data_IF_450920944594
#
_entry.id   IF_450920944594
#
_cell.length_a   1.000
_cell.length_b   1.000
_cell.length_c   1.000
_cell.angle_alpha   90.00
_cell.angle_beta   90.00
_cell.angle_gamma   90.00
#
_symmetry.space_group_name_H-M   'P 1'
#
loop_
_entity.id
_entity.type
_entity.pdbx_description
1 polymer ?
#
# COMPACT_ATOMS: atom_id res chain seq x y z
N UNK A 1 30.49 -37.97 24.00
CA UNK A 1 30.48 -37.22 22.30
C UNK A 1 29.05 -36.63 22.64
N UNK A 2 28.13 -37.32 23.00
CA UNK A 2 26.52 -36.89 23.03
C UNK A 2 26.11 -35.54 23.50
N UNK A 3 27.37 -35.04 24.95
CA UNK A 3 26.40 -34.39 25.51
C UNK A 3 27.28 -32.82 24.85
N UNK A 4 28.55 -33.06 24.31
CA UNK A 4 28.81 -31.77 23.72
C UNK A 4 28.07 -31.75 22.29
N UNK A 5 27.43 -32.63 21.51
CA UNK A 5 26.77 -32.43 20.75
C UNK A 5 25.28 -32.05 20.64
N UNK A 6 24.83 -32.22 22.11
CA UNK A 6 23.89 -31.47 22.70
C UNK A 6 23.66 -30.48 23.06
N UNK A 7 24.97 -29.59 23.65
CA UNK A 7 25.22 -28.35 24.21
C UNK A 7 25.52 -27.44 22.92
N UNK A 8 25.66 -27.96 21.60
CA UNK A 8 26.32 -27.42 20.52
C UNK A 8 24.38 -27.27 20.42
N UNK A 9 23.81 -28.05 20.10
CA UNK A 9 22.70 -27.68 19.84
C UNK A 9 21.40 -26.60 20.49
N UNK A 10 21.73 -26.86 21.69
CA UNK A 10 21.16 -25.88 22.56
C UNK A 10 21.69 -24.50 22.60
N UNK A 11 22.96 -24.42 21.96
CA UNK A 11 23.28 -22.95 21.91
C UNK A 11 22.59 -22.56 20.73
N UNK A 12 22.67 -23.48 19.26
CA UNK A 12 22.10 -22.73 18.05
C UNK A 12 20.35 -22.94 18.30
N UNK A 13 20.05 -23.62 19.39
CA UNK A 13 18.58 -22.96 19.38
C UNK A 13 18.31 -21.82 20.47
N UNK A 14 19.04 -21.59 21.18
CA UNK A 14 19.35 -20.41 22.29
C UNK A 14 19.33 -18.82 20.89
N UNK A 15 20.43 -19.25 20.47
CA UNK A 15 21.16 -18.12 19.14
C UNK A 15 19.77 -18.31 18.09
N UNK A 16 19.00 -19.29 17.68
CA UNK A 16 18.13 -18.73 17.07
C UNK A 16 16.79 -18.33 17.65
N UNK A 17 16.28 -18.51 18.30
CA UNK A 17 15.77 -17.90 19.34
C UNK A 17 15.85 -16.45 19.69
N UNK A 18 16.97 -15.64 20.00
CA UNK A 18 17.31 -14.63 20.02
C UNK A 18 17.24 -13.81 19.03
N UNK A 19 17.93 -14.30 17.77
CA UNK A 19 17.60 -14.02 16.41
C UNK A 19 16.47 -14.16 16.21
N UNK A 20 15.57 -14.71 16.38
CA UNK A 20 13.93 -14.39 16.09
C UNK A 20 13.06 -13.58 16.63
N UNK A 21 13.49 -13.18 17.86
CA UNK A 21 12.72 -11.99 18.50
C UNK A 21 13.48 -10.74 17.85
N UNK A 22 14.65 -10.70 17.33
CA UNK A 22 14.96 -9.75 17.11
C UNK A 22 14.18 -8.99 15.81
N UNK A 23 13.89 -10.37 15.01
CA UNK A 23 13.72 -9.55 13.62
C UNK A 23 11.86 -8.21 13.64
N UNK A 24 11.32 -9.25 14.61
CA UNK A 24 9.61 -8.28 15.08
C UNK A 24 9.95 -7.22 15.52
N UNK A 25 11.27 -6.94 16.49
CA UNK A 25 11.28 -5.85 17.28
C UNK A 25 12.00 -4.85 16.08
N UNK A 26 12.92 -4.94 15.36
CA UNK A 26 12.95 -4.28 14.07
C UNK A 26 11.87 -3.67 13.53
N UNK A 27 11.28 -4.78 12.80
CA UNK A 27 9.86 -4.52 12.07
C UNK A 27 8.62 -3.34 12.97
N UNK A 28 8.55 -3.75 13.90
CA UNK A 28 8.32 -2.90 14.95
C UNK A 28 8.25 -1.24 14.89
N UNK A 29 9.61 -1.23 15.36
CA UNK A 29 10.02 0.02 14.91
C UNK A 29 9.96 1.31 14.09
N UNK A 30 10.22 -0.10 12.67
CA UNK A 30 9.97 0.44 10.99
C UNK A 30 8.39 0.99 11.29
N UNK A 31 7.70 0.17 11.85
CA UNK A 31 6.08 0.33 11.75
C UNK A 31 5.67 2.14 12.46
N UNK A 32 6.17 2.21 14.00
CA UNK A 32 6.25 2.78 14.64
C UNK A 32 7.07 3.84 14.02
N UNK A 33 7.72 4.12 13.60
CA UNK A 33 8.83 5.71 13.00
C UNK A 33 7.65 5.52 11.44
N UNK A 34 7.42 5.07 10.36
CA UNK A 34 6.47 5.58 9.48
C UNK A 34 5.38 6.06 9.62
N UNK A 35 4.51 5.32 11.23
CA UNK A 35 3.31 5.60 11.21
C UNK A 35 3.02 6.46 12.69
N UNK A 36 4.03 7.05 13.16
CA UNK A 36 3.97 8.25 14.59
C UNK A 36 3.34 9.55 14.24
N UNK A 37 3.72 9.99 12.99
CA UNK A 37 3.11 10.95 12.27
C UNK A 37 1.36 10.94 12.38
N UNK A 38 0.78 9.96 12.12
CA UNK A 38 -0.71 9.71 11.56
C UNK A 38 -1.48 10.06 12.87
N UNK A 39 -2.58 10.92 13.00
CA UNK A 39 -2.90 11.62 14.23
C UNK A 39 -4.64 11.59 13.09
N UNK A 40 -5.51 11.87 14.34
CA UNK A 40 -6.65 12.12 13.64
C UNK A 40 -7.08 13.40 13.66
N UNK A 41 -6.94 14.15 12.73
CA UNK A 41 -6.69 15.32 12.45
C UNK A 41 -8.03 16.25 12.06
N UNK A 42 -9.37 16.16 11.83
CA UNK A 42 -10.62 16.73 11.85
C UNK A 42 -11.48 16.01 11.59
N UNK A 43 -13.04 15.94 12.15
CA UNK A 43 -14.23 15.75 11.94
C UNK A 43 -14.71 14.54 10.46
N UNK A 44 -14.82 15.53 9.44
CA UNK A 44 -14.80 14.96 8.29
C UNK A 44 -14.04 15.61 6.69
N UNK A 45 -12.95 15.09 6.56
CA UNK A 45 -12.50 15.97 4.84
C UNK A 45 -13.32 15.81 3.66
N UNK A 46 -14.86 15.69 4.21
CA UNK A 46 -15.52 15.99 3.00
C UNK A 46 -15.26 15.25 1.83
N UNK A 47 -14.78 14.18 1.65
CA UNK A 47 -13.85 12.89 0.27
C UNK A 47 -15.55 12.14 0.24
N UNK A 48 -15.88 12.06 -1.46
CA UNK A 48 -16.83 11.71 -1.75
C UNK A 48 -16.63 10.15 -2.49
N UNK A 49 -15.14 10.22 -2.00
CA UNK A 49 -14.25 9.02 -2.57
C UNK A 49 -14.29 7.90 -1.24
N UNK A 50 -14.10 6.59 -1.64
CA UNK A 50 -13.78 5.32 -0.68
C UNK A 50 -13.46 3.98 -1.50
N UNK A 51 -13.48 3.04 -0.82
CA UNK A 51 -13.04 1.72 -1.41
C UNK A 51 -14.49 0.88 -1.84
N UNK A 52 -14.22 0.34 -2.09
CA UNK A 52 -15.22 -1.24 -2.52
C UNK A 52 -15.12 -2.26 -1.91
N UNK A 53 -16.40 -2.10 -0.88
CA UNK A 53 -16.18 -3.28 -0.47
C UNK A 53 -17.20 -4.64 0.01
N UNK A 54 -17.36 -5.90 -0.03
CA UNK A 54 -18.38 -6.98 -0.39
C UNK A 54 -19.19 -6.15 1.46
N UNK A 55 -20.23 -6.66 1.11
CA UNK A 55 -21.36 -6.46 2.46
C UNK A 55 -21.42 -7.38 3.58
N UNK A 56 -20.36 -8.74 2.84
CA UNK A 56 -20.35 -9.94 3.47
C UNK A 56 -19.22 -9.80 4.83
N UNK A 57 -17.70 -8.78 4.76
CA UNK A 57 -17.11 -8.21 4.96
C UNK A 57 -17.01 -8.03 6.45
N UNK A 58 -16.11 -8.63 7.68
CA UNK A 58 -16.43 -8.07 8.97
C UNK A 58 -16.32 -6.75 8.88
N UNK A 59 -15.11 -6.10 7.98
CA UNK A 59 -14.52 -4.99 8.18
C UNK A 59 -15.15 -3.89 7.92
N UNK A 60 -16.23 -4.31 7.40
CA UNK A 60 -17.51 -2.86 6.80
C UNK A 60 -18.10 -2.38 8.15
N UNK A 61 -18.36 -2.74 9.45
CA UNK A 61 -18.82 -2.30 10.58
C UNK A 61 -18.18 -1.12 11.22
N UNK A 62 -18.95 -0.26 11.38
CA UNK A 62 -17.79 0.75 12.31
C UNK A 62 -17.58 1.97 10.91
N UNK A 63 -17.62 1.23 9.82
CA UNK A 63 -17.42 2.41 8.84
C UNK A 63 -18.40 3.21 8.44
N UNK A 64 -17.87 4.43 7.40
CA UNK A 64 -19.27 5.17 7.15
C UNK A 64 -18.92 5.03 5.73
N UNK A 65 -20.49 5.35 5.04
CA UNK A 65 -20.28 5.19 3.89
C UNK A 65 -19.86 6.23 2.81
N UNK A 66 -19.96 5.91 1.40
CA UNK A 66 -19.08 7.13 0.90
C UNK A 66 -20.07 8.08 0.21
N UNK A 67 -20.34 9.36 -0.21
CA UNK A 67 -21.14 9.94 -0.40
C UNK A 67 -22.76 10.32 0.53
N UNK A 68 -23.06 9.74 1.32
CA UNK A 68 -23.97 10.24 2.43
C UNK A 68 -23.29 9.82 3.86
N UNK A 69 -22.28 9.45 3.67
CA UNK A 69 -21.61 9.37 5.43
C UNK A 69 -22.09 8.68 6.28
N UNK A 70 -22.89 7.81 5.88
CA UNK A 70 -23.96 7.40 7.23
C UNK A 70 -23.37 6.13 7.31
N UNK A 71 -23.64 6.05 9.03
CA UNK A 71 -22.86 4.67 9.61
C UNK A 71 -23.09 3.25 9.26
N UNK A 72 -22.30 2.37 9.26
CA UNK A 72 -22.44 1.16 8.73
C UNK A 72 -22.64 0.41 10.13
N UNK A 73 -23.89 0.59 10.84
CA UNK A 73 -24.17 -0.49 12.14
C UNK A 73 -24.67 -1.72 11.58
N UNK A 74 -24.55 -2.68 12.72
CA UNK A 74 -25.42 -3.93 12.08
C UNK A 74 -26.81 -4.12 11.62
N UNK A 75 -27.89 -3.08 12.17
CA UNK A 75 -29.36 -2.90 11.73
C UNK A 75 -29.00 -2.65 10.13
N UNK A 76 -27.98 -1.14 10.06
CA UNK A 76 -28.20 -1.08 8.33
C UNK A 76 -27.66 -2.04 7.53
N UNK A 77 -26.38 -2.96 8.27
CA UNK A 77 -25.93 -3.90 7.04
C UNK A 77 -26.75 -4.84 7.01
N UNK A 78 -27.60 -5.36 7.94
CA UNK A 78 -29.16 -6.48 7.90
C UNK A 78 -29.52 -5.96 6.90
N UNK A 79 -30.02 -4.62 6.76
CA UNK A 79 -31.02 -4.07 5.77
C UNK A 79 -30.03 -3.95 4.34
N UNK A 80 -28.84 -3.96 4.16
CA UNK A 80 -28.28 -4.17 2.70
C UNK A 80 -28.58 -5.49 2.75
N UNK A 81 -27.94 -6.69 2.84
CA UNK A 81 -28.31 -8.15 3.10
C UNK A 81 -29.37 -7.95 2.78
N UNK A 82 -30.70 -8.44 2.99
CA UNK A 82 -31.58 -8.27 2.74
C UNK A 82 -32.42 -7.81 1.56
N UNK A 83 -31.89 -6.63 1.08
CA UNK A 83 -32.42 -6.21 -0.35
C UNK A 83 -30.92 -6.74 -1.19
N UNK A 84 -30.42 -7.88 -0.90
CA UNK A 84 -29.09 -8.26 -2.08
C UNK A 84 -27.69 -7.61 -2.45
N UNK A 85 -27.97 -6.41 -1.80
CA UNK A 85 -26.10 -5.33 -1.96
C UNK A 85 -25.75 -6.36 -2.03
N UNK A 86 -24.69 -6.41 -2.84
CA UNK A 86 -23.38 -7.54 -2.67
C UNK A 86 -21.91 -6.84 -2.18
N UNK A 87 -21.89 -5.33 -2.33
CA UNK A 87 -20.71 -4.38 -2.48
C UNK A 87 -21.20 -3.21 -1.63
N UNK A 88 -20.58 -2.68 -1.17
CA UNK A 88 -20.88 -0.64 -1.02
C UNK A 88 -19.31 0.13 -0.93
N UNK A 89 -19.84 1.45 -1.64
CA UNK A 89 -18.77 2.26 -1.17
C UNK A 89 -18.48 3.01 0.06
N UNK A 90 -17.48 2.59 0.88
CA UNK A 90 -16.94 2.91 2.26
C UNK A 90 -16.06 3.88 2.07
N UNK A 91 -16.11 4.58 3.30
CA UNK A 91 -15.20 4.97 3.44
C UNK A 91 -13.92 5.14 4.28
N UNK A 92 -12.87 5.17 4.14
CA UNK A 92 -11.06 4.57 4.28
C UNK A 92 -9.98 5.47 4.36
N UNK A 93 -8.97 4.90 5.42
CA UNK A 93 -8.20 6.20 5.62
C UNK A 93 -7.48 5.93 4.56
N UNK A 94 -7.61 4.92 3.70
CA UNK A 94 -6.65 4.91 1.85
C UNK A 94 -6.86 6.24 1.07
N UNK A 95 -8.27 6.28 1.24
CA UNK A 95 -8.50 7.28 0.11
C UNK A 95 -9.00 8.74 1.01
N UNK A 96 -8.67 9.04 2.18
CA UNK A 96 -9.10 9.98 2.64
C UNK A 96 -8.35 11.18 2.49
N UNK A 97 -9.20 12.61 2.73
CA UNK A 97 -8.30 13.75 2.30
C UNK A 97 -7.83 14.42 2.99
N UNK A 98 -7.81 14.37 4.43
CA UNK A 98 -7.18 14.72 5.13
C UNK A 98 -5.83 15.16 5.69
N UNK A 99 -5.29 16.00 5.85
CA UNK A 99 -3.95 16.18 6.26
C UNK A 99 -3.34 17.43 7.01
N UNK A 100 -2.44 16.75 8.14
CA UNK A 100 -1.77 15.58 8.12
C UNK A 100 -2.43 14.53 8.96
N UNK A 101 -2.57 13.31 8.66
CA UNK A 101 -3.55 12.35 8.83
C UNK A 101 -4.56 11.72 8.65
N UNK A 102 -5.44 11.55 9.28
CA UNK A 102 -7.08 11.49 9.22
C UNK A 102 -8.40 11.75 9.91
N UNK A 103 -8.88 11.84 8.96
CA UNK A 103 -10.09 12.26 9.58
C UNK A 103 -11.18 11.22 10.09
N UNK A 104 -11.96 11.68 11.22
CA UNK A 104 -12.40 10.81 12.22
C UNK A 104 -13.44 9.68 11.04
N UNK A 105 -14.18 10.28 10.18
CA UNK A 105 -15.20 8.70 9.32
C UNK A 105 -14.37 8.66 8.20
N UNK A 106 -13.39 8.80 7.91
CA UNK A 106 -12.78 7.57 6.97
C UNK A 106 -11.77 6.83 8.00
N UNK A 107 -11.59 7.24 9.45
CA UNK A 107 -11.19 6.01 10.35
C UNK A 107 -12.29 5.33 10.80
N UNK A 108 -13.24 5.68 11.06
CA UNK A 108 -14.31 4.99 11.65
C UNK A 108 -14.53 5.16 13.11
N UNK A 109 -15.38 3.84 13.59
CA UNK A 109 -15.37 3.35 15.06
C UNK A 109 -14.32 2.72 15.14
N UNK A 110 -13.82 3.16 16.70
CA UNK A 110 -12.80 2.05 17.19
C UNK A 110 -13.27 0.73 17.84
N UNK A 111 -13.14 -0.21 18.09
CA UNK A 111 -13.21 -1.41 19.03
C UNK A 111 -14.37 -1.23 19.53
N UNK A 112 -14.28 -0.17 20.69
CA UNK A 112 -15.68 -0.16 21.60
C UNK A 112 -16.42 1.04 21.02
N UNK A 113 -16.87 0.60 19.52
CA UNK A 113 -17.79 2.15 18.79
C UNK A 113 -17.84 2.89 19.56
N UNK A 114 -16.82 3.84 19.35
CA UNK A 114 -16.57 5.47 19.59
C UNK A 114 -15.65 5.63 18.81
N UNK A 115 -15.99 6.94 17.98
CA UNK A 115 -14.68 7.72 17.39
C UNK A 115 -13.67 8.39 18.04
N UNK A 116 -12.41 8.29 17.35
CA UNK A 116 -11.28 8.58 18.25
C UNK A 116 -11.96 9.96 17.95
N UNK A 117 -10.86 10.87 19.56
CA UNK A 117 -10.69 12.05 19.29
C UNK A 117 -9.72 12.88 18.53
N UNK A 118 -9.81 14.02 17.95
CA UNK A 118 -9.42 15.08 17.43
C UNK A 118 -7.91 14.99 18.46
N UNK A 119 -6.86 15.20 17.69
CA UNK A 119 -5.61 15.14 18.19
C UNK A 119 -4.76 13.74 18.58
N UNK A 120 -5.75 12.45 18.76
CA UNK A 120 -5.31 11.23 19.19
C UNK A 120 -4.30 10.50 17.88
N UNK A 121 -3.13 10.57 18.66
CA UNK A 121 -2.03 9.58 17.81
C UNK A 121 -3.02 8.23 17.22
N UNK A 122 -3.69 8.36 16.12
CA UNK A 122 -3.53 6.90 15.61
C UNK A 122 -2.51 5.75 14.79
N UNK A 123 -1.30 6.70 14.30
CA UNK A 123 -0.59 5.90 14.19
C UNK A 123 0.13 5.01 14.53
N UNK A 124 0.13 5.61 16.15
CA UNK A 124 1.23 4.16 17.30
C UNK A 124 -0.01 3.00 17.02
N UNK A 125 -1.31 3.52 17.50
CA UNK A 125 -2.07 1.92 18.06
C UNK A 125 -1.85 1.44 16.87
N UNK A 126 -2.29 1.78 15.49
CA UNK A 126 -1.86 0.71 14.34
C UNK A 126 -0.51 0.31 14.71
N UNK A 127 0.41 0.51 14.23
CA UNK A 127 1.68 -0.14 14.42
C UNK A 127 2.04 -1.19 15.20
N UNK A 128 1.44 -0.92 16.30
CA UNK A 128 1.42 -1.73 17.73
C UNK A 128 0.70 -2.65 17.30
N UNK A 129 -0.62 -2.78 16.80
CA UNK A 129 -1.51 -3.89 16.22
C UNK A 129 -0.92 -4.45 15.11
N UNK A 130 -0.51 -3.73 14.34
CA UNK A 130 0.45 -4.76 13.26
C UNK A 130 1.76 -5.26 13.81
N UNK A 131 2.45 -4.78 14.43
CA UNK A 131 3.30 -5.95 15.08
C UNK A 131 3.01 -6.75 16.12
N UNK A 132 2.23 -6.70 16.53
CA UNK A 132 2.11 -7.52 17.58
C UNK A 132 1.83 -9.22 17.54
N UNK A 133 0.77 -8.86 16.33
CA UNK A 133 0.93 -10.75 15.45
C UNK A 133 2.01 -10.80 14.80
N UNK A 134 2.65 -10.04 14.39
CA UNK A 134 4.43 -10.80 14.07
C UNK A 134 5.18 -11.32 14.93
N UNK A 135 5.10 -10.75 16.05
CA UNK A 135 6.03 -11.20 16.91
C UNK A 135 5.49 -12.72 17.26
N UNK A 136 3.90 -12.94 16.97
CA UNK A 136 3.71 -14.39 17.10
C UNK A 136 3.34 -15.54 15.98
N UNK A 137 4.03 -14.74 14.97
CA UNK A 137 3.72 -15.22 13.62
C UNK A 137 5.48 -15.94 13.85
N UNK A 138 6.65 -15.30 14.29
CA UNK A 138 7.77 -16.13 14.10
C UNK A 138 7.82 -17.08 15.47
N UNK A 139 7.16 -16.79 16.60
CA UNK A 139 7.27 -18.61 17.15
C UNK A 139 6.33 -19.44 16.75
N UNK A 140 5.04 -18.87 16.17
CA UNK A 140 4.28 -20.43 15.42
C UNK A 140 5.01 -20.94 14.34
N UNK A 141 6.03 -20.17 13.79
CA UNK A 141 6.85 -20.75 12.78
C UNK A 141 7.61 -21.68 12.99
N UNK A 142 7.86 -21.92 14.16
CA UNK A 142 8.87 -23.18 15.22
C UNK A 142 8.03 -24.52 15.05
N UNK A 143 6.96 -23.74 15.45
CA UNK A 143 5.62 -25.31 15.82
C UNK A 143 4.97 -26.09 15.02
N UNK A 144 4.82 -25.12 13.76
CA UNK A 144 4.19 -25.42 12.56
C UNK A 144 4.91 -26.16 11.76
N UNK A 145 4.76 -27.58 11.51
CA UNK A 145 5.50 -28.36 11.00
C UNK A 145 5.16 -28.29 9.18
N UNK A 146 6.20 -27.62 8.64
CA UNK A 146 6.03 -27.37 7.24
C UNK A 146 5.27 -27.96 6.16
N UNK A 147 3.78 -27.53 6.16
CA UNK A 147 3.39 -27.61 5.00
C UNK A 147 4.05 -27.13 3.80
N UNK A 148 4.54 -27.98 3.09
CA UNK A 148 5.50 -27.33 2.04
C UNK A 148 4.29 -26.56 0.88
N UNK A 149 4.22 -24.92 1.12
CA UNK A 149 3.40 -24.53 0.26
C UNK A 149 3.92 -24.97 -1.11
N UNK A 150 3.09 -24.97 -2.30
CA UNK A 150 3.85 -24.92 -3.57
C UNK A 150 4.39 -23.72 -3.94
N UNK A 151 5.56 -23.61 -4.23
CA UNK A 151 6.84 -23.16 -5.28
C UNK A 151 6.75 -21.95 -5.46
N UNK A 152 5.08 -21.64 -6.01
CA UNK A 152 4.75 -20.26 -6.63
C UNK A 152 4.02 -19.33 -5.35
N UNK A 153 4.20 -19.42 -4.02
CA UNK A 153 2.77 -18.79 -2.94
C UNK A 153 3.90 -17.86 -2.33
N UNK A 154 3.54 -17.05 -2.01
CA UNK A 154 4.09 -16.01 -1.27
C UNK A 154 4.47 -16.60 0.53
N UNK A 155 6.03 -16.45 0.94
CA UNK A 155 6.34 -16.97 2.02
C UNK A 155 4.81 -16.52 2.97
N UNK A 156 4.73 -17.72 4.29
CA UNK A 156 3.46 -17.37 5.06
C UNK A 156 4.37 -16.70 6.31
N UNK A 157 3.57 -15.92 7.42
CA UNK A 157 3.85 -14.87 8.35
C UNK A 157 5.02 -14.06 7.89
N UNK A 158 5.74 -14.04 9.22
CA UNK A 158 6.86 -13.13 8.95
C UNK A 158 7.93 -12.41 7.69
N UNK A 159 8.32 -14.18 7.51
CA UNK A 159 8.95 -13.75 5.88
C UNK A 159 8.16 -13.09 4.93
N UNK A 160 6.92 -13.41 5.03
CA UNK A 160 6.13 -12.91 3.33
C UNK A 160 5.80 -11.42 4.29
N UNK A 161 5.58 -11.10 5.44
CA UNK A 161 5.58 -9.65 5.59
C UNK A 161 6.49 -8.73 5.08
N UNK A 162 8.03 -9.52 5.38
CA UNK A 162 8.97 -8.69 4.69
C UNK A 162 9.44 -8.67 3.75
N UNK A 163 9.29 -9.79 3.07
CA UNK A 163 9.37 -9.58 1.46
C UNK A 163 8.79 -8.82 1.12
N UNK A 164 7.66 -8.47 1.15
CA UNK A 164 6.92 -7.32 0.76
C UNK A 164 6.76 -6.32 1.18
N UNK A 165 7.63 -5.83 2.20
CA UNK A 165 7.79 -4.46 3.14
C UNK A 165 9.00 -3.86 3.09
N UNK A 166 9.74 -5.10 2.81
CA UNK A 166 11.65 -4.77 2.63
C UNK A 166 12.27 -4.52 1.26
N UNK A 167 11.15 -4.87 -0.05
CA UNK A 167 10.78 -4.87 -1.03
C UNK A 167 13.12 -5.55 -1.52
N UNK A 168 13.42 -6.84 -0.65
CA UNK A 168 14.43 -7.00 -0.82
C UNK A 168 15.23 -7.20 -2.34
N UNK A 169 16.46 -6.99 -2.91
CA UNK A 169 16.86 -6.87 -4.16
C UNK A 169 16.26 -8.08 -5.30
N UNK A 170 16.44 -9.47 -4.23
CA UNK A 170 15.98 -10.99 -4.97
C UNK A 170 14.50 -11.33 -4.48
N UNK A 171 13.70 -10.48 -5.16
CA UNK A 171 12.31 -10.71 -4.93
C UNK A 171 11.65 -12.85 -5.01
N UNK A 172 11.80 -13.27 -4.07
CA UNK A 172 11.47 -14.77 -4.37
C UNK A 172 10.12 -14.97 -5.02
N UNK A 173 9.84 -15.83 -5.99
CA UNK A 173 8.62 -16.77 -6.69
C UNK A 173 8.14 -15.10 -7.10
N UNK A 174 9.09 -14.30 -7.49
CA UNK A 174 8.52 -13.46 -8.36
C UNK A 174 7.70 -14.16 -9.91
N UNK A 175 6.24 -13.43 -10.08
CA UNK A 175 6.29 -13.79 -11.12
C UNK A 175 6.51 -12.54 -12.74
N UNK A 176 6.23 -13.16 -13.42
CA UNK A 176 6.53 -12.41 -14.92
C UNK A 176 5.37 -11.26 -15.01
N UNK A 177 5.36 -10.05 -14.85
CA UNK A 177 4.53 -9.19 -15.19
C UNK A 177 4.59 -8.24 -16.63
N UNK A 178 3.05 -7.95 -17.51
CA UNK A 178 3.31 -7.52 -18.74
C UNK A 178 3.73 -5.84 -18.21
N UNK A 179 4.67 -5.33 -19.44
CA UNK A 179 5.43 -4.11 -19.19
C UNK A 179 4.64 -3.27 -20.08
N UNK A 180 3.94 -3.71 -21.12
CA UNK A 180 3.16 -3.14 -22.40
C UNK A 180 1.92 -3.87 -22.31
N UNK A 181 0.67 -2.69 -22.64
CA UNK A 181 -0.78 -3.53 -23.10
C UNK A 181 -0.85 -3.73 -24.80
N UNK A 182 -1.39 -4.99 -24.62
CA UNK A 182 -0.79 -5.76 -26.50
C UNK A 182 -1.67 -7.04 -25.91
N UNK A 183 -1.76 -7.83 -27.26
CA UNK A 183 -1.57 -9.51 -27.33
C UNK A 183 -0.45 -10.32 -27.17
N UNK A 184 -0.84 -11.34 -26.99
CA UNK A 184 0.29 -12.68 -27.43
C UNK A 184 0.50 -12.69 -28.74
N UNK A 185 1.74 -12.32 -28.74
CA UNK A 185 2.78 -12.63 -30.06
C UNK A 185 2.64 -13.88 -30.39
N UNK A 186 3.49 -14.08 -29.76
CA UNK A 186 4.14 -15.44 -29.57
C UNK A 186 5.01 -16.24 -28.05
N UNK A 187 4.34 -17.06 -28.21
CA UNK A 187 5.57 -18.07 -26.90
C UNK A 187 6.37 -18.88 -27.44
N UNK A 188 8.01 -18.79 -26.69
CA UNK A 188 8.89 -19.72 -27.38
C UNK A 188 9.21 -20.34 -25.43
N UNK A 189 9.25 -22.02 -26.10
CA UNK A 189 10.31 -22.59 -25.36
C UNK A 189 11.60 -22.15 -25.59
N UNK A 190 12.51 -22.19 -23.91
CA UNK A 190 13.87 -22.01 -24.19
C UNK A 190 14.60 -24.01 -23.60
N UNK A 191 15.39 -23.75 -24.37
CA UNK A 191 16.26 -25.21 -24.03
C UNK A 191 16.97 -24.93 -22.55
N UNK A 192 17.05 -24.03 -22.30
CA UNK A 192 17.67 -23.93 -20.85
C UNK A 192 16.41 -23.94 -19.67
N UNK A 193 15.13 -24.32 -20.11
CA UNK A 193 14.11 -23.99 -19.27
C UNK A 193 13.20 -22.73 -19.38
N UNK A 194 11.98 -22.74 -19.14
CA UNK A 194 11.59 -21.59 -18.97
C UNK A 194 10.84 -20.55 -20.50
N UNK A 195 10.40 -19.35 -20.35
CA UNK A 195 9.66 -18.70 -21.89
C UNK A 195 9.75 -18.03 -22.25
N UNK A 196 10.13 -17.46 -23.31
CA UNK A 196 9.94 -15.87 -23.58
C UNK A 196 8.93 -15.30 -24.44
N UNK A 197 8.31 -14.84 -23.57
CA UNK A 197 6.66 -14.42 -24.61
C UNK A 197 6.81 -12.92 -25.04
N UNK A 198 6.18 -12.99 -25.93
CA UNK A 198 6.62 -11.69 -27.09
C UNK A 198 5.08 -10.65 -27.26
N UNK A 199 4.86 -9.82 -27.12
CA UNK A 199 4.21 -8.84 -27.13
C UNK A 199 4.65 -7.38 -27.62
N UNK A 200 3.80 -7.06 -29.20
CA UNK A 200 3.79 -6.13 -29.71
C UNK A 200 5.82 -6.38 -30.12
N UNK A 201 6.39 -5.50 -29.65
CA UNK A 201 7.71 -5.73 -30.00
C UNK A 201 8.86 -5.91 -28.78
N UNK A 202 7.93 -6.07 -27.42
CA UNK A 202 8.62 -6.19 -26.19
C UNK A 202 8.65 -7.63 -25.82
N UNK A 203 9.63 -8.50 -25.54
CA UNK A 203 9.99 -9.62 -24.78
C UNK A 203 9.91 -9.85 -22.99
N UNK A 204 8.64 -10.73 -22.78
CA UNK A 204 9.32 -11.20 -21.48
C UNK A 204 9.48 -12.37 -21.07
N UNK A 205 10.56 -12.59 -20.34
CA UNK A 205 10.96 -13.55 -20.32
C UNK A 205 10.96 -14.29 -18.76
N UNK A 206 10.07 -15.47 -18.80
CA UNK A 206 9.50 -16.47 -17.61
C UNK A 206 10.32 -17.35 -17.22
N UNK A 207 10.91 -17.24 -15.99
CA UNK A 207 12.64 -17.71 -15.06
C UNK A 207 11.54 -19.82 -15.50
N UNK A 208 12.45 -20.49 -15.34
CA UNK A 208 12.35 -21.75 -15.52
C UNK A 208 11.70 -22.32 -14.07
N UNK A 209 10.89 -23.22 -14.26
CA UNK A 209 10.12 -23.46 -12.96
C UNK A 209 8.64 -22.62 -13.17
N UNK A 210 8.17 -21.79 -13.54
CA UNK A 210 7.16 -21.23 -13.67
C UNK A 210 6.35 -21.37 -14.64
N UNK A 211 4.74 -21.34 -13.98
CA UNK A 211 4.16 -21.88 -14.77
C UNK A 211 3.47 -20.44 -16.12
N UNK A 212 3.40 -20.56 -17.22
CA UNK A 212 2.49 -19.57 -17.85
C UNK A 212 0.81 -19.65 -17.68
N UNK A 213 0.46 -18.34 -17.53
CA UNK A 213 -0.78 -18.12 -17.12
C UNK A 213 -1.69 -17.47 -18.46
N UNK A 214 -0.62 -17.67 -19.63
CA UNK A 214 -1.18 -16.94 -21.04
C UNK A 214 -1.35 -17.36 -22.30
N UNK A 215 -1.99 -17.57 -23.03
CA UNK A 215 -1.98 -18.07 -24.20
C UNK A 215 -1.57 -17.12 -25.30
N UNK A 216 -0.98 -17.92 -26.60
CA UNK A 216 -0.96 -16.85 -27.83
C UNK A 216 -2.42 -15.97 -27.87
N UNK A 217 -2.43 -15.32 -28.53
CA UNK A 217 -3.28 -14.59 -28.64
C UNK A 217 -4.34 -14.08 -27.86
N UNK A 218 -4.06 -14.15 -26.62
CA UNK A 218 -4.35 -13.18 -25.35
C UNK A 218 -4.33 -11.66 -25.35
N UNK A 219 -5.08 -11.34 -24.55
CA UNK A 219 -5.31 -9.85 -24.44
C UNK A 219 -4.56 -9.37 -23.21
N UNK A 220 -3.73 -9.07 -22.71
CA UNK A 220 -2.72 -8.26 -21.16
C UNK A 220 -3.08 -7.00 -21.32
N UNK A 221 -3.15 -6.34 -20.19
CA UNK A 221 -3.08 -4.74 -19.81
C UNK A 221 -1.57 -4.68 -18.88
N UNK A 222 -0.88 -3.47 -19.15
CA UNK A 222 0.06 -3.22 -18.40
C UNK A 222 0.25 -3.56 -16.89
N UNK A 223 0.89 -4.73 -16.30
CA UNK A 223 1.31 -5.01 -14.98
C UNK A 223 0.17 -6.16 -14.88
N UNK A 224 -0.29 -7.27 -16.15
CA UNK A 224 -0.70 -8.37 -15.88
C UNK A 224 0.10 -9.74 -15.78
N UNK A 225 -0.40 -10.44 -15.02
CA UNK A 225 0.11 -11.62 -14.77
C UNK A 225 0.44 -12.04 -15.67
N UNK A 226 1.79 -13.05 -16.63
CA UNK A 226 2.28 -13.42 -17.93
C UNK A 226 2.37 -14.92 -16.85
N UNK A 227 2.87 -14.84 -15.69
CA UNK A 227 3.59 -16.14 -15.08
C UNK A 227 2.52 -16.07 -13.85
N UNK A 228 2.80 -17.57 -13.26
CA UNK A 228 2.74 -17.88 -11.54
C UNK A 228 3.60 -16.98 -10.95
N UNK A 229 3.29 -17.27 -9.77
CA UNK A 229 4.08 -16.84 -8.57
C UNK A 229 3.64 -15.59 -8.09
N UNK A 230 4.34 -14.75 -7.32
CA UNK A 230 4.03 -13.16 -6.39
C UNK A 230 4.72 -12.08 -6.98
N UNK A 231 3.71 -10.99 -7.59
CA UNK A 231 3.65 -10.03 -8.24
C UNK A 231 4.68 -9.54 -7.39
N UNK A 232 6.00 -8.33 -7.69
CA UNK A 232 6.38 -7.83 -7.03
C UNK A 232 5.91 -6.75 -6.82
N UNK A 233 5.46 -5.84 -5.63
CA UNK A 233 4.66 -4.87 -5.20
C UNK A 233 5.34 -3.69 -5.79
N UNK A 234 6.71 -3.30 -5.95
CA UNK A 234 7.38 -2.35 -7.00
C UNK A 234 6.92 -2.01 -8.33
N UNK A 235 7.27 -3.31 -8.71
CA UNK A 235 7.04 -3.19 -10.30
C UNK A 235 5.51 -3.29 -10.75
N UNK A 236 4.57 -3.69 -9.76
CA UNK A 236 2.69 -3.53 -10.12
C UNK A 236 2.42 -2.12 -10.35
N UNK A 237 3.81 -1.38 -8.57
CA UNK A 237 3.18 0.19 -8.26
C UNK A 237 3.87 1.14 -9.77
N UNK A 238 4.77 0.36 -10.09
CA UNK A 238 5.68 1.58 -11.58
C UNK A 238 4.27 1.16 -12.76
N UNK A 239 3.89 -0.26 -12.82
CA UNK A 239 3.11 -0.37 -14.07
C UNK A 239 1.96 0.08 -13.79
N UNK A 240 0.71 0.01 -12.78
CA UNK A 240 -0.29 0.51 -12.87
C UNK A 240 -0.55 1.50 -11.79
N UNK A 241 0.72 2.07 -11.64
CA UNK A 241 0.05 3.51 -10.74
C UNK A 241 0.02 3.53 -9.45
N UNK A 242 0.17 4.48 -8.75
CA UNK A 242 0.34 4.59 -7.04
C UNK A 242 -0.92 3.84 -6.37
N UNK A 243 -2.20 4.13 -6.86
CA UNK A 243 -3.64 3.69 -6.02
C UNK A 243 -3.77 2.03 -6.39
N UNK A 244 -3.41 1.56 -7.38
CA UNK A 244 -3.09 0.24 -7.81
C UNK A 244 -2.17 -0.45 -7.08
N UNK A 245 -0.92 -0.64 -6.51
CA UNK A 245 0.29 -0.67 -5.89
C UNK A 245 -0.82 -0.48 -4.39
N UNK A 246 -0.75 0.56 -4.36
CA UNK A 246 -1.33 0.71 -2.93
C UNK A 246 -2.85 -0.57 -2.35
N UNK A 247 -3.79 -0.75 -3.26
CA UNK A 247 -4.62 -2.21 -3.40
C UNK A 247 -4.05 -3.57 -3.68
N UNK A 248 -3.10 -3.64 -4.38
CA UNK A 248 -2.18 -4.82 -4.50
C UNK A 248 -1.32 -5.14 -2.82
N UNK A 249 -0.68 -3.94 -2.48
CA UNK A 249 -0.15 -4.09 -1.39
C UNK A 249 -0.79 -4.45 -0.13
N UNK A 250 -2.43 -3.80 0.04
CA UNK A 250 -3.02 -3.94 0.78
C UNK A 250 -3.71 -5.73 0.75
N UNK A 251 -4.20 -5.91 -0.30
CA UNK A 251 -5.04 -6.97 -0.68
C UNK A 251 -3.81 -8.31 -0.30
N UNK A 252 -2.40 -8.11 -0.12
CA UNK A 252 -1.31 -8.95 -0.51
C UNK A 252 -0.91 -9.02 1.58
N UNK A 253 -1.04 -8.41 2.48
CA UNK A 253 -0.79 -7.74 3.50
C UNK A 253 -1.56 -8.83 4.05
N UNK A 254 -2.82 -8.19 3.61
CA UNK A 254 -4.06 -8.57 4.32
C UNK A 254 -4.35 -10.25 4.32
N UNK A 255 -3.80 -10.83 3.34
CA UNK A 255 -3.52 -12.49 3.17
C UNK A 255 -2.24 -13.02 3.93
N UNK A 256 -1.40 -12.45 4.05
CA UNK A 256 -0.01 -12.73 4.97
C UNK A 256 -0.91 -13.00 6.53
N UNK A 257 -1.26 -11.80 6.95
CA UNK A 257 -2.09 -12.00 8.32
C UNK A 257 -3.20 -12.75 8.63
N UNK A 258 -4.14 -13.50 7.43
CA UNK A 258 -5.12 -13.93 7.73
C UNK A 258 -4.65 -15.44 7.01
N UNK A 259 -3.21 -15.78 6.61
CA UNK A 259 -2.81 -16.74 6.13
C UNK A 259 -2.14 -17.34 7.97
N UNK A 260 -1.76 -16.48 8.53
CA UNK A 260 -1.00 -16.61 9.68
C UNK A 260 -2.27 -16.57 10.59
N UNK A 261 -3.47 -17.22 10.46
CA UNK A 261 -4.70 -16.99 11.43
C UNK A 261 -5.08 -15.90 12.29
N UNK A 262 -4.48 -14.86 11.46
CA UNK A 262 -4.90 -13.24 12.41
C UNK A 262 -6.06 -12.14 11.63
N UNK A 263 -6.72 -12.29 12.15
CA UNK A 263 -7.88 -11.43 11.34
C UNK A 263 -7.71 -9.79 11.92
N UNK A 264 -6.76 -9.17 11.15
CA UNK A 264 -6.41 -7.95 10.91
C UNK A 264 -7.43 -6.88 10.76
N UNK A 265 -7.64 -5.69 11.16
CA UNK A 265 -8.86 -5.04 11.02
C UNK A 265 -8.04 -4.22 9.75
N UNK A 266 -8.70 -4.23 8.48
CA UNK A 266 -8.30 -4.04 7.06
C UNK A 266 -7.96 -2.67 7.36
N UNK A 267 -8.50 -1.32 8.05
CA UNK A 267 -8.03 -0.29 8.77
C UNK A 267 -6.75 0.44 8.89
N UNK A 268 -6.20 -0.41 9.22
CA UNK A 268 -4.69 -0.70 10.29
C UNK A 268 -4.10 -0.76 9.33
N UNK A 269 -4.17 -1.99 8.06
CA UNK A 269 -3.38 -1.97 7.16
C UNK A 269 -3.62 -0.96 5.61
N UNK A 270 -4.78 -0.25 5.51
CA UNK A 270 -5.32 0.87 4.71
C UNK A 270 -4.40 2.27 5.19
N UNK A 271 -4.09 2.61 6.51
CA UNK A 271 -3.16 3.35 7.11
C UNK A 271 -1.59 3.04 6.91
N UNK A 272 -1.22 2.10 7.44
CA UNK A 272 0.13 1.29 6.89
C UNK A 272 0.62 1.83 5.25
N UNK A 273 -0.46 1.05 4.39
CA UNK A 273 0.03 0.87 2.95
C UNK A 273 -0.19 2.67 2.25
N UNK A 274 -1.14 3.39 2.99
CA UNK A 274 -0.93 5.04 2.43
C UNK A 274 0.51 5.80 3.10
N UNK A 275 0.38 5.34 4.58
CA UNK A 275 2.12 6.33 4.52
C UNK A 275 3.16 5.58 3.97
N UNK A 276 3.14 4.13 3.40
CA UNK A 276 4.21 3.58 2.90
C UNK A 276 4.54 4.10 1.59
N UNK A 277 3.53 4.06 0.95
CA UNK A 277 2.98 4.11 -0.69
C UNK A 277 2.30 5.85 -1.03
N UNK A 278 3.26 6.38 -0.12
CA UNK A 278 2.88 8.04 0.08
C UNK A 278 3.54 8.85 -1.29
N UNK A 279 5.12 8.33 -1.27
CA UNK A 279 5.62 9.32 -2.09
C UNK A 279 5.86 8.89 -4.02
N UNK A 280 5.77 10.54 -4.71
CA UNK A 280 5.87 10.17 -6.09
C UNK A 280 6.90 11.34 -6.16
N UNK A 281 7.40 10.60 -7.43
CA UNK A 281 8.98 11.60 -8.52
C UNK A 281 8.06 12.55 -9.24
N UNK A 282 7.88 13.82 -9.13
CA UNK A 282 7.47 14.61 -10.10
C UNK A 282 7.77 14.53 -11.38
N UNK A 283 7.00 14.76 -12.52
CA UNK A 283 7.86 14.44 -13.84
C UNK A 283 8.15 15.51 -14.48
N UNK A 284 7.26 17.28 -14.31
CA UNK A 284 7.30 18.10 -14.68
C UNK A 284 7.04 18.90 -13.72
N UNK A 285 7.76 20.11 -13.93
CA UNK A 285 7.84 21.45 -12.81
C UNK A 285 6.19 21.98 -12.48
N UNK A 286 5.74 22.27 -11.33
CA UNK A 286 4.11 23.09 -11.68
C UNK A 286 4.24 24.17 -11.88
N UNK A 287 3.16 25.23 -12.57
CA UNK A 287 2.94 26.73 -13.04
C UNK A 287 3.31 27.71 -12.19
N UNK A 288 3.05 27.60 -10.12
CA UNK A 288 3.70 28.13 -9.28
C UNK A 288 4.66 27.51 -8.85
N UNK A 289 5.46 27.07 -9.75
CA UNK A 289 7.25 26.57 -8.81
C UNK A 289 6.98 25.91 -7.52
N UNK A 290 5.45 25.63 -7.07
CA UNK A 290 6.06 24.79 -5.97
C UNK A 290 6.14 23.57 -5.75
N UNK A 291 6.75 22.78 -6.84
CA UNK A 291 7.13 21.03 -6.90
C UNK A 291 7.86 21.22 -8.61
N UNK A 292 9.25 20.79 -8.44
CA UNK A 292 10.46 21.50 -9.29
C UNK A 292 10.28 19.83 -9.84
N UNK A 293 10.52 19.69 -11.10
CA UNK A 293 10.60 18.50 -11.73
C UNK A 293 11.99 17.76 -11.14
N UNK A 294 11.77 16.07 -10.70
CA UNK A 294 12.55 15.15 -10.03
C UNK A 294 12.05 15.49 -8.48
N UNK A 295 11.40 16.15 -8.14
CA UNK A 295 11.10 16.52 -6.73
C UNK A 295 10.88 15.35 -6.03
N UNK A 296 10.88 14.69 -4.73
CA UNK A 296 9.90 12.98 -4.52
C UNK A 296 9.29 14.13 -3.54
N UNK A 297 7.86 13.95 -3.32
CA UNK A 297 6.99 14.67 -2.35
C UNK A 297 5.56 13.88 -2.37
N UNK A 298 5.64 14.24 -1.13
CA UNK A 298 3.96 13.22 -0.81
C UNK A 298 3.08 13.17 -1.94
N UNK A 299 2.84 12.47 -2.17
CA UNK A 299 1.44 12.35 -2.78
C UNK A 299 0.20 13.29 -2.47
N UNK A 300 0.28 13.40 -1.45
CA UNK A 300 -1.33 14.11 -0.25
C UNK A 300 -0.77 15.82 -1.20
N UNK A 301 0.58 15.42 -1.19
CA UNK A 301 0.74 17.41 -1.86
C UNK A 301 0.31 17.95 -3.22
N UNK A 302 0.38 16.78 -3.50
CA UNK A 302 0.50 17.53 -5.54
C UNK A 302 -1.19 17.41 -5.74
N UNK A 303 -1.80 15.96 -5.24
CA UNK A 303 -2.94 15.85 -5.22
C UNK A 303 -3.94 16.77 -5.92
N UNK A 304 -3.88 18.05 -4.68
CA UNK A 304 -4.36 19.14 -5.16
C UNK A 304 -4.76 20.09 -5.90
N UNK A 305 -3.07 19.86 -6.55
CA UNK A 305 -2.77 20.95 -7.61
C UNK A 305 -2.96 19.83 -9.06
N UNK A 306 -3.04 18.84 -8.75
CA UNK A 306 -3.56 18.09 -9.93
C UNK A 306 -5.40 18.28 -10.24
N UNK A 307 -5.60 18.36 -9.20
CA UNK A 307 -7.39 18.25 -9.33
C UNK A 307 -7.58 19.76 -9.73
N UNK A 308 -7.09 21.04 -9.41
CA UNK A 308 -7.40 22.38 -10.09
C UNK A 308 -6.82 22.73 -11.07
N UNK A 309 -5.99 22.25 -12.12
CA UNK A 309 -5.88 21.94 -13.25
C UNK A 309 -6.55 20.96 -14.27
N UNK A 310 -7.56 20.19 -13.84
CA UNK A 310 -7.98 19.20 -14.39
C UNK A 310 -9.55 19.49 -14.80
N UNK A 311 -10.32 19.31 -15.82
CA UNK A 311 -11.43 19.66 -16.59
C UNK A 311 -12.44 18.48 -16.37
N UNK A 312 -13.65 18.57 -16.15
CA UNK A 312 -15.06 17.62 -15.93
C UNK A 312 -15.28 17.24 -17.24
N UNK A 313 -14.99 15.87 -17.62
CA UNK A 313 -15.45 15.15 -18.55
C UNK A 313 -16.45 14.21 -18.57
N UNK A 314 -16.71 13.98 -19.80
CA UNK A 314 -18.27 13.03 -19.26
C UNK A 314 -17.18 11.62 -19.46
N UNK A 315 -17.95 10.27 -19.05
CA UNK A 315 -17.63 9.16 -18.60
C UNK A 315 -17.48 8.62 -20.40
N UNK A 316 -17.20 8.38 -20.86
CA UNK A 316 -17.23 7.61 -21.99
C UNK A 316 -15.64 7.11 -22.61
N UNK A 317 -15.47 6.19 -23.58
CA UNK A 317 -14.34 5.47 -24.10
C UNK A 317 -13.20 6.45 -24.40
N UNK A 318 -13.91 7.04 -24.77
CA UNK A 318 -12.38 8.80 -25.07
C UNK A 318 -11.67 9.15 -24.39
N UNK A 319 -11.94 9.04 -22.74
CA UNK A 319 -11.10 9.18 -22.12
C UNK A 319 -10.04 8.17 -21.68
N UNK A 320 -9.99 7.11 -22.44
CA UNK A 320 -8.92 5.66 -22.55
C UNK A 320 -7.69 6.38 -22.93
N UNK A 321 -6.62 6.31 -21.90
CA UNK A 321 -5.22 6.89 -22.65
C UNK A 321 -5.10 8.47 -21.65
N UNK A 322 -6.16 9.45 -21.49
CA UNK A 322 -5.94 10.50 -20.89
C UNK A 322 -5.68 10.35 -19.39
N UNK A 323 -5.32 11.44 -18.37
CA UNK A 323 -5.15 11.04 -16.96
C UNK A 323 -6.29 11.46 -15.95
N UNK A 324 -6.09 10.50 -15.61
CA UNK A 324 -6.89 10.96 -13.96
C UNK A 324 -7.00 12.03 -13.21
N UNK A 325 -7.70 13.17 -13.04
CA UNK A 325 -7.67 14.24 -12.28
C UNK A 325 -7.82 14.33 -10.72
N UNK A 326 -8.81 13.06 -10.43
CA UNK A 326 -9.08 13.34 -9.16
C UNK A 326 -9.01 11.82 -8.64
N UNK A 327 -9.17 11.21 -7.24
CA UNK A 327 -8.98 10.49 -6.96
C UNK A 327 -10.27 9.88 -6.87
N UNK A 328 -10.14 8.44 -7.63
CA UNK A 328 -11.70 7.82 -7.82
C UNK A 328 -11.47 6.11 -7.57
N UNK A 329 -12.32 5.78 -6.74
CA UNK A 329 -11.90 4.44 -5.84
C UNK A 329 -10.79 4.39 -5.29
N UNK A 330 -10.43 3.29 -5.58
CA UNK A 330 -8.60 3.08 -5.27
C UNK A 330 -7.66 3.77 -5.81
N UNK A 331 -7.86 4.00 -7.21
CA UNK A 331 -6.83 4.85 -8.31
C UNK A 331 -6.99 6.55 -7.78
N UNK A 332 -5.71 6.81 -7.94
CA UNK A 332 -5.39 8.09 -7.89
C UNK A 332 -5.01 9.39 -8.50
N UNK A 333 -5.48 10.25 -8.47
CA UNK A 333 -4.91 11.45 -9.64
C UNK A 333 -3.84 11.17 -10.13
N UNK A 334 -3.35 11.78 -11.29
CA UNK A 334 -2.53 11.21 -12.25
C UNK A 334 -1.80 10.06 -12.72
N UNK A 335 -3.18 9.26 -12.67
CA UNK A 335 -2.04 7.91 -13.09
C UNK A 335 -3.21 8.07 -14.48
N UNK A 336 -2.51 7.58 -15.87
CA UNK A 336 -2.90 6.94 -16.76
C UNK A 336 -4.11 6.28 -17.37
N UNK A 337 -5.06 6.46 -17.28
CA UNK A 337 -6.80 5.63 -17.52
C UNK A 337 -6.60 4.38 -18.70
N UNK A 338 -6.31 2.91 -17.70
CA UNK A 338 -5.77 2.08 -18.87
C UNK A 338 -7.74 1.26 -19.22
N UNK A 339 -7.91 0.32 -19.82
CA UNK A 339 -9.00 -0.01 -20.94
C UNK A 339 -9.38 -1.01 -19.64
N UNK A 340 -8.29 -1.44 -18.28
CA UNK A 340 -8.97 -2.47 -17.32
C UNK A 340 -9.80 -1.40 -16.07
N UNK A 341 -9.16 0.05 -16.07
CA UNK A 341 -9.60 0.90 -15.19
C UNK A 341 -10.46 1.34 -15.47
N UNK A 342 -10.85 1.75 -16.71
CA UNK A 342 -12.33 1.83 -17.06
C UNK A 342 -13.30 1.32 -16.95
N UNK A 343 -13.30 -0.01 -16.94
CA UNK A 343 -13.87 -0.91 -16.82
C UNK A 343 -14.48 -1.35 -15.55
N UNK A 344 -13.37 -1.23 -14.72
CA UNK A 344 -14.01 -1.14 -13.10
C UNK A 344 -14.22 0.43 -12.49
N UNK A 345 -14.06 1.20 -13.24
CA UNK A 345 -14.67 2.54 -12.74
C UNK A 345 -16.14 2.60 -13.37
N UNK A 346 -16.67 2.13 -14.69
CA UNK A 346 -17.59 1.77 -15.61
C UNK A 346 -19.05 0.95 -14.80
N UNK A 347 -18.21 0.21 -13.88
CA UNK A 347 -18.91 -1.13 -12.73
C UNK A 347 -19.48 0.61 -11.32
N UNK A 348 -19.21 1.58 -11.35
CA UNK A 348 -19.23 2.33 -10.32
C UNK A 348 -20.52 3.64 -10.79
N UNK A 349 -20.61 3.16 -12.53
CA UNK A 349 -22.03 4.35 -13.04
C UNK A 349 -21.27 5.86 -13.05
N UNK A 350 -19.96 6.27 -12.61
CA UNK A 350 -20.32 8.13 -13.07
C UNK A 350 -20.42 8.29 -14.58
N UNK A 351 -21.10 9.63 -14.02
CA UNK A 351 -21.88 10.14 -15.15
C UNK A 351 -20.36 11.37 -16.04
N UNK A 352 -19.51 11.72 -14.61
CA UNK A 352 -18.41 12.97 -14.95
C UNK A 352 -17.17 12.30 -14.62
N UNK A 353 -16.15 12.42 -15.16
CA UNK A 353 -15.16 12.31 -14.12
C UNK A 353 -14.16 14.01 -14.72
N UNK A 354 -12.98 14.01 -13.40
CA UNK A 354 -11.98 15.30 -13.83
C UNK A 354 -10.91 14.57 -14.40
N UNK A 355 -10.61 14.82 -15.54
CA UNK A 355 -9.68 14.42 -16.20
C UNK A 355 -8.60 15.73 -16.47
N UNK A 356 -7.14 15.51 -15.80
CA UNK A 356 -5.75 16.38 -16.50
C UNK A 356 -5.69 16.27 -18.18
N UNK A 357 -5.64 17.35 -18.47
CA UNK A 357 -4.99 18.08 -19.75
C UNK A 357 -3.44 17.19 -19.88
N UNK A 358 -3.00 17.28 -18.97
CA UNK A 358 -1.42 16.62 -18.59
C UNK A 358 -1.35 15.16 -18.70
N UNK A 359 0.08 14.32 -19.24
CA UNK A 359 -0.31 13.09 -19.17
C UNK A 359 0.33 12.71 -17.35
N UNK A 360 1.30 11.54 -17.56
CA UNK A 360 1.41 11.63 -15.87
C UNK A 360 2.32 11.91 -15.32
N UNK A 361 1.71 12.87 -14.26
CA UNK A 361 1.95 13.92 -13.88
C UNK A 361 3.19 13.50 -12.87
N UNK A 362 3.84 12.31 -12.01
CA UNK A 362 4.60 11.83 -11.57
C UNK A 362 4.55 10.25 -11.59
N UNK A 363 5.59 9.90 -11.28
CA UNK A 363 5.74 8.28 -11.24
C UNK A 363 5.61 7.74 -9.63
N UNK A 364 5.55 6.71 -9.16
CA UNK A 364 4.97 6.29 -7.91
C UNK A 364 6.51 5.70 -7.79
N UNK A 365 7.25 6.48 -6.24
CA UNK A 365 8.16 5.53 -5.43
C UNK A 365 7.99 4.94 -4.44
N UNK A 366 8.20 3.59 -4.60
CA UNK A 366 8.26 2.54 -3.25
C UNK A 366 9.23 2.34 -2.89
N UNK A 367 10.04 2.02 -1.91
CA UNK A 367 10.91 2.08 -1.01
C UNK A 367 10.49 1.20 0.08
N UNK A 368 11.94 0.60 0.53
CA UNK A 368 11.64 -0.57 1.86
C UNK A 368 10.90 0.62 3.01
N UNK A 369 10.32 -0.27 3.67
CA UNK A 369 9.60 0.79 4.78
C UNK A 369 10.46 0.89 5.88
N UNK A 370 11.91 0.72 6.09
CA UNK A 370 12.92 1.10 6.80
C UNK A 370 13.37 2.48 6.48
N UNK A 371 13.12 2.65 5.03
CA UNK A 371 13.19 4.05 4.18
C UNK A 371 12.24 4.97 4.12
N UNK A 372 11.39 4.87 4.53
CA UNK A 372 10.24 5.78 4.11
C UNK A 372 10.16 7.00 5.36
N UNK A 373 10.74 6.46 6.31
CA UNK A 373 10.78 7.90 7.02
C UNK A 373 11.46 9.23 7.05
N UNK A 374 12.64 8.57 5.95
CA UNK A 374 13.62 9.55 5.50
C UNK A 374 13.17 10.21 4.13
N UNK A 375 12.28 9.53 3.63
CA UNK A 375 11.74 10.61 2.62
C UNK A 375 11.18 11.63 2.79
N UNK A 376 10.80 11.56 4.05
CA UNK A 376 9.86 13.08 4.73
C UNK A 376 10.73 14.27 4.76
N UNK A 377 10.34 15.19 4.55
CA UNK A 377 10.63 16.41 4.54
C UNK A 377 11.30 17.10 6.29
N UNK A 378 10.15 16.24 6.86
CA UNK A 378 9.85 16.46 8.27
C UNK A 378 11.48 16.43 9.25
N UNK A 379 12.07 17.15 9.70
CA UNK A 379 13.39 16.95 10.45
C UNK A 379 13.21 15.93 11.71
N UNK A 380 11.95 16.17 12.48
CA UNK A 380 11.89 15.82 13.64
C UNK A 380 11.38 14.51 13.41
N UNK A 381 10.15 14.00 12.32
CA UNK A 381 10.52 12.34 12.11
C UNK A 381 11.02 12.08 11.75
N UNK A 382 12.19 12.42 11.18
CA UNK A 382 13.45 11.47 10.22
C UNK A 382 14.52 11.40 11.91
N UNK A 383 14.14 12.40 12.65
CA UNK A 383 15.38 12.38 14.13
C UNK A 383 15.37 10.62 14.95
N UNK A 384 13.68 10.19 14.46
CA UNK A 384 14.00 8.65 15.79
C UNK A 384 14.86 7.49 14.63
N UNK A 385 15.52 7.76 13.17
CA UNK A 385 15.80 7.33 12.83
C UNK A 385 17.25 6.94 12.97
N UNK A 386 18.24 6.11 12.29
CA UNK A 386 19.16 6.00 12.66
C UNK A 386 20.61 6.73 12.55
N UNK A 387 20.32 7.80 11.94
CA UNK A 387 21.32 8.71 11.30
C UNK A 387 21.03 10.24 11.96
N UNK A 388 20.47 10.23 13.21
CA UNK A 388 20.25 11.53 13.74
C UNK A 388 21.14 12.75 13.49
N UNK A 389 22.17 12.55 13.47
CA UNK A 389 23.31 13.71 12.98
C UNK A 389 23.37 13.63 11.40
N UNK A 390 23.50 12.65 10.53
CA UNK A 390 23.51 12.93 9.15
C UNK A 390 21.95 13.73 9.12
N UNK A 391 20.78 13.43 9.67
CA UNK A 391 19.31 13.77 9.20
C UNK A 391 19.79 14.96 9.44
N UNK A 392 20.21 15.76 10.84
CA UNK A 392 19.93 17.09 11.07
C UNK A 392 20.72 17.87 10.24
N UNK A 393 21.95 17.28 9.79
CA UNK A 393 22.54 18.26 8.84
C UNK A 393 22.30 18.08 7.70
N UNK A 394 21.90 17.17 6.90
CA UNK A 394 20.97 17.12 5.75
C UNK A 394 19.33 17.81 5.89
N UNK A 395 18.78 18.18 7.02
CA UNK A 395 17.90 19.06 6.81
C UNK A 395 18.13 20.33 7.01
N UNK A 396 19.16 20.82 7.79
CA UNK A 396 19.62 22.22 7.98
C UNK A 396 19.65 22.99 6.83
N UNK A 397 20.40 22.00 5.69
CA UNK A 397 21.15 22.43 4.11
C UNK A 397 20.34 22.57 3.61
N UNK A 398 19.23 21.57 3.51
CA UNK A 398 17.56 21.91 2.63
C UNK A 398 16.94 22.57 2.98
N UNK A 399 16.89 23.20 3.90
CA UNK A 399 15.80 24.09 4.86
C UNK A 399 14.67 23.05 4.88
N UNK A 400 14.61 21.80 5.18
CA UNK A 400 13.45 21.34 5.60
C UNK A 400 12.30 21.60 6.68
N UNK A 401 11.11 21.82 6.49
CA UNK A 401 10.04 22.19 7.10
C UNK A 401 9.92 21.14 8.28
N UNK A 402 9.33 20.94 9.67
CA UNK A 402 8.49 20.56 10.40
C UNK A 402 6.81 20.01 11.08
N UNK A 403 6.46 19.38 11.00
CA UNK A 403 5.28 19.33 10.98
C UNK A 403 5.44 18.77 12.79
N UNK A 404 5.18 19.80 13.67
CA UNK A 404 5.65 19.70 15.55
C UNK A 404 4.40 19.32 15.70
N UNK A 405 3.36 19.92 15.60
CA UNK A 405 2.25 19.26 15.73
C UNK A 405 1.43 18.16 15.73
N UNK A 406 2.06 16.95 14.80
CA UNK A 406 1.75 15.74 14.72
C UNK A 406 2.98 14.56 14.85
N UNK A 407 4.12 15.41 15.80
CA UNK A 407 5.33 14.79 15.74
C UNK A 407 5.18 14.19 17.55
N UNK A 408 5.18 13.10 17.86
CA UNK A 408 5.49 12.50 19.67
C UNK A 408 6.90 13.02 19.90
N UNK A 409 7.86 13.11 18.98
CA UNK A 409 8.92 12.92 19.63
C UNK A 409 9.00 14.86 19.48
N UNK A 410 8.34 15.64 18.75
CA UNK A 410 8.25 16.68 18.77
C UNK A 410 8.14 17.84 19.77
N UNK A 411 6.89 16.65 20.32
CA UNK A 411 5.97 17.06 21.80
C UNK A 411 6.60 16.62 22.74
N UNK A 412 7.42 15.72 22.67
CA UNK A 412 8.41 15.20 24.16
C UNK A 412 9.76 16.55 24.40
N UNK A 413 10.27 16.46 22.09
CA UNK A 413 11.31 17.35 22.78
C UNK A 413 11.19 18.76 22.94
N UNK A 414 10.17 19.64 22.33
CA UNK A 414 9.83 20.77 22.47
C UNK A 414 8.53 21.25 23.65
N UNK A 415 8.24 20.80 24.54
CA UNK A 415 7.41 20.80 25.35
C UNK A 415 5.75 20.44 24.55
N UNK A 416 4.51 20.01 25.36
CA UNK A 416 3.55 20.75 24.39
C UNK A 416 2.75 21.99 24.46
N UNK A 417 2.79 22.00 22.88
CA UNK A 417 1.96 22.89 21.98
C UNK A 417 0.64 23.05 22.40
#
# INVERSE_FOLDING_TARGET
SEFWMGASEARREAAKGNLATALPGDSAKQLTNTLNKVTITEEDCGTPNGIIMATNDSNVLGRFTAGDSRLIDQSYLSSLLRRSIKKLKVRSPLTCEAQPGVCQKCYGLDAMAKQLPIGTNYGVRVAQALSEPLTQMVLSSKHGGNMAKIDASLPSGMEGFRQIMDIPKIFKNESTLSEVEGRVNKIENLPSGGFNVYMGNTKHFVHPGRKLLVSKGDYLGKGDQISDGVPNPKTVTSLKGLGSGRKYLLDTLHDVYKDSGVNMDKRHLETLVREDLNYVKVNKSDPEGTFLKHDIVPYNQIRANLRKSSNLTDFNKKIIGKTLGQDYLHYTAGTPISKSMYQDIQGSKPKKLLISPDGAAYEPVQTALERVPNMSKDIIGRLGHRRLKDTFLDGVAKGYDTYIKNSPLAEYIFGGF
#
